data_IF_038421691070
#
_entry.id   IF_038421691070
#
_cell.length_a   1.000
_cell.length_b   1.000
_cell.length_c   1.000
_cell.angle_alpha   90.00
_cell.angle_beta   90.00
_cell.angle_gamma   90.00
#
_symmetry.space_group_name_H-M   'P 1'
#
loop_
_entity.id
_entity.type
_entity.pdbx_description
1 polymer ?
#
# COMPACT_ATOMS: atom_id res chain seq x y z
N UNK A 1 46.58 -11.58 -41.88
CA UNK A 1 44.90 -10.69 -41.38
C UNK A 1 44.52 -11.53 -40.44
N UNK A 2 45.06 -11.19 -39.25
CA UNK A 2 43.79 -11.74 -37.80
C UNK A 2 43.50 -9.99 -37.52
N UNK A 3 42.70 -10.04 -37.36
CA UNK A 3 41.73 -8.96 -36.24
C UNK A 3 40.61 -9.90 -35.56
N UNK A 4 40.68 -9.84 -34.09
CA UNK A 4 39.61 -10.17 -33.13
C UNK A 4 38.80 -9.22 -32.83
N UNK A 5 37.81 -10.40 -32.61
CA UNK A 5 36.50 -9.42 -31.71
C UNK A 5 36.55 -9.78 -30.88
N UNK A 6 36.77 -9.39 -29.46
CA UNK A 6 36.68 -9.34 -28.52
C UNK A 6 36.22 -8.10 -27.89
N UNK A 7 34.03 -8.23 -27.12
CA UNK A 7 33.67 -7.46 -27.13
C UNK A 7 32.19 -8.31 -26.29
N UNK A 8 32.31 -8.87 -25.66
CA UNK A 8 31.73 -10.09 -24.68
C UNK A 8 32.22 -9.99 -23.27
N UNK A 9 31.73 -8.89 -22.55
CA UNK A 9 32.24 -9.55 -21.04
C UNK A 9 31.69 -7.67 -20.60
N UNK A 10 30.49 -7.43 -20.50
CA UNK A 10 29.91 -5.91 -19.73
C UNK A 10 28.67 -5.88 -19.49
N UNK A 11 28.06 -6.76 -20.30
CA UNK A 11 26.49 -6.94 -19.71
C UNK A 11 26.25 -7.95 -18.68
N UNK A 12 26.25 -8.28 -17.90
CA UNK A 12 25.87 -9.43 -16.81
C UNK A 12 25.45 -8.60 -15.83
N UNK A 13 26.49 -7.93 -15.53
CA UNK A 13 26.30 -7.41 -13.53
C UNK A 13 25.21 -5.88 -13.76
N UNK A 14 24.92 -5.34 -15.37
CA UNK A 14 23.74 -4.26 -15.32
C UNK A 14 22.57 -4.67 -15.23
N UNK A 15 22.44 -6.24 -15.50
CA UNK A 15 21.34 -6.57 -16.09
C UNK A 15 20.76 -7.48 -14.30
N UNK A 16 21.66 -8.49 -13.67
CA UNK A 16 21.42 -8.39 -12.26
C UNK A 16 21.08 -7.25 -11.72
N UNK A 17 21.44 -6.45 -11.75
CA UNK A 17 20.51 -5.05 -11.00
C UNK A 17 19.73 -4.67 -11.66
N UNK A 18 19.23 -4.47 -12.58
CA UNK A 18 18.13 -4.16 -13.16
C UNK A 18 16.86 -5.35 -13.27
N UNK A 19 17.43 -6.82 -12.69
CA UNK A 19 16.48 -7.52 -12.52
C UNK A 19 15.84 -7.67 -11.32
N UNK A 20 17.05 -7.19 -10.32
CA UNK A 20 17.03 -6.86 -8.34
C UNK A 20 15.93 -5.63 -8.17
N UNK A 21 16.28 -4.50 -9.37
CA UNK A 21 15.03 -3.67 -8.48
C UNK A 21 13.51 -3.74 -9.54
N UNK A 22 13.89 -4.48 -10.48
CA UNK A 22 12.33 -4.90 -11.22
C UNK A 22 11.63 -5.60 -10.09
N UNK A 23 12.62 -6.73 -9.20
CA UNK A 23 11.98 -7.52 -8.55
C UNK A 23 11.53 -6.25 -7.19
N UNK A 24 12.59 -5.67 -6.53
CA UNK A 24 12.07 -4.93 -5.30
C UNK A 24 10.54 -4.21 -5.82
N UNK A 25 10.63 -3.59 -7.17
CA UNK A 25 9.25 -2.73 -7.68
C UNK A 25 8.04 -3.63 -7.60
N UNK A 26 7.98 -4.75 -8.30
CA UNK A 26 7.07 -5.88 -8.24
C UNK A 26 6.60 -5.70 -6.61
N UNK A 27 7.61 -6.20 -6.10
CA UNK A 27 7.15 -6.74 -4.38
C UNK A 27 6.45 -5.29 -3.74
N UNK A 28 7.09 -3.95 -3.90
CA UNK A 28 6.43 -3.22 -3.12
C UNK A 28 5.10 -2.61 -3.69
N UNK A 29 4.99 -3.15 -4.99
CA UNK A 29 3.68 -3.01 -5.64
C UNK A 29 2.70 -3.77 -5.60
N UNK A 30 3.34 -5.06 -4.95
CA UNK A 30 2.21 -5.73 -4.67
C UNK A 30 2.07 -5.43 -2.67
N UNK A 31 2.84 -5.38 -1.83
CA UNK A 31 2.78 -4.78 -1.08
C UNK A 31 1.61 -3.58 -0.36
N UNK A 32 1.76 -2.59 -1.62
CA UNK A 32 1.02 -1.84 -1.44
C UNK A 32 -0.72 -2.04 -1.87
N UNK A 33 -0.55 -2.86 -3.04
CA UNK A 33 -2.17 -3.58 -3.34
C UNK A 33 -2.90 -4.26 -1.91
N UNK A 34 -1.43 -5.03 -1.44
CA UNK A 34 -2.25 -5.70 -0.26
C UNK A 34 -3.01 -5.06 0.69
N UNK A 35 -2.37 -3.42 1.45
CA UNK A 35 -2.54 -2.49 2.19
C UNK A 35 -3.55 -2.04 1.57
N UNK A 36 -3.85 -1.34 0.56
CA UNK A 36 -5.02 -0.92 -0.42
C UNK A 36 -6.17 -1.63 0.03
N UNK A 37 -5.94 -3.31 -0.07
CA UNK A 37 -7.05 -4.39 -0.17
C UNK A 37 -7.44 -4.47 1.14
N UNK A 38 -6.82 -4.53 2.34
CA UNK A 38 -7.04 -4.57 3.61
C UNK A 38 -7.71 -3.43 3.97
N UNK A 39 -7.50 -1.98 3.68
CA UNK A 39 -8.21 -0.86 3.89
C UNK A 39 -9.17 -1.32 3.55
N UNK A 40 -9.68 -1.59 2.09
CA UNK A 40 -10.69 -1.55 1.42
C UNK A 40 -11.87 -2.37 2.26
N UNK A 41 -11.49 -4.00 2.77
CA UNK A 41 -12.03 -4.73 3.23
C UNK A 41 -12.38 -4.06 4.63
N UNK A 42 -11.41 -3.38 5.46
CA UNK A 42 -11.94 -2.94 6.76
C UNK A 42 -12.61 -2.18 6.68
N UNK A 43 -13.11 -0.89 5.93
CA UNK A 43 -14.01 -0.06 5.27
C UNK A 43 -14.68 -0.80 4.75
N UNK A 44 -15.11 -1.73 3.88
CA UNK A 44 -16.36 -2.28 3.81
C UNK A 44 -17.44 -2.77 5.07
N UNK A 45 -15.81 -3.48 6.28
CA UNK A 45 -16.53 -4.04 7.16
C UNK A 45 -17.22 -2.74 8.51
N UNK A 46 -16.74 -1.73 8.42
CA UNK A 46 -16.53 -0.30 9.09
C UNK A 46 -17.96 0.36 8.69
N UNK A 47 -17.85 0.28 7.49
CA UNK A 47 -19.14 1.04 6.53
C UNK A 47 -21.17 -0.18 7.21
N UNK A 48 -20.40 -1.41 7.27
CA UNK A 48 -21.12 -2.79 7.64
C UNK A 48 -21.71 -2.81 8.91
N UNK A 49 -20.61 -1.94 9.82
CA UNK A 49 -21.35 -2.27 11.33
C UNK A 49 -21.31 -0.55 11.45
N UNK A 50 -20.83 0.21 11.12
CA UNK A 50 -21.47 1.36 10.96
C UNK A 50 -23.15 1.72 11.30
N UNK A 51 -23.80 1.91 11.98
CA UNK A 51 -25.06 2.02 12.79
C UNK A 51 -25.75 1.36 11.67
N UNK A 52 -25.60 0.06 11.93
CA UNK A 52 -27.31 -0.92 11.86
C UNK A 52 -27.85 -0.83 12.99
N UNK A 53 -28.87 0.29 12.81
CA UNK A 53 -29.70 0.35 14.21
C UNK A 53 -29.78 -0.96 14.35
N UNK A 54 -29.72 -1.61 16.05
CA UNK A 54 -30.09 -2.64 16.32
C UNK A 54 -31.51 -3.10 16.44
N UNK A 55 -31.94 -4.87 16.44
CA UNK A 55 -32.67 -5.27 16.31
C UNK A 55 -33.59 -5.74 17.73
N UNK A 56 -34.62 -7.12 17.26
CA UNK A 56 -33.81 -8.13 18.16
C UNK A 56 -34.56 -9.71 17.08
N UNK A 57 -33.53 -10.53 17.22
CA UNK A 57 -33.69 -11.79 17.18
C UNK A 57 -34.78 -12.67 16.21
N UNK A 58 -34.03 -13.80 15.11
CA UNK A 58 -34.18 -14.79 15.13
C UNK A 58 -33.31 -15.92 14.58
N UNK A 59 -32.47 -16.16 15.23
CA UNK A 59 -32.00 -17.72 14.86
C UNK A 59 -31.75 -18.47 13.07
N UNK A 60 -30.88 -18.66 12.62
CA UNK A 60 -31.13 -19.44 11.70
C UNK A 60 -31.07 -20.49 12.14
N UNK A 61 -31.91 -22.23 12.41
CA UNK A 61 -31.33 -23.11 11.82
C UNK A 61 -31.53 -23.40 10.42
N UNK A 62 -30.29 -23.87 9.69
CA UNK A 62 -29.86 -24.84 8.76
C UNK A 62 -30.81 -25.60 8.72
N UNK A 63 -31.84 -25.83 7.57
CA UNK A 63 -32.85 -27.15 7.26
C UNK A 63 -33.16 -26.29 5.85
N UNK A 64 -33.04 -26.95 4.59
CA UNK A 64 -33.68 -27.33 3.51
C UNK A 64 -33.76 -28.81 3.21
N UNK A 65 -34.70 -29.50 4.70
CA UNK A 65 -35.19 -30.46 5.00
C UNK A 65 -36.82 -29.85 3.95
N UNK A 66 -37.44 -31.35 3.00
CA UNK A 66 -38.49 -31.43 2.59
C UNK A 66 -39.85 -30.62 3.54
N UNK A 67 -40.52 -30.23 3.21
CA UNK A 67 -42.01 -29.64 4.14
C UNK A 67 -43.05 -28.92 3.43
N UNK A 68 -43.48 -29.29 2.49
CA UNK A 68 -45.38 -29.08 1.96
C UNK A 68 -46.34 -28.15 3.28
N UNK A 69 -45.99 -26.75 3.12
CA UNK A 69 -46.47 -25.56 3.66
C UNK A 69 -47.97 -26.17 3.10
N UNK A 70 -48.77 -26.78 3.69
CA UNK A 70 -51.05 -27.32 3.51
C UNK A 70 -50.54 -25.49 4.12
N UNK A 71 -51.96 -25.37 2.78
CA UNK A 71 -52.91 -24.32 2.89
C UNK A 71 -53.45 -24.80 4.12
N UNK A 72 -53.60 -23.87 4.44
CA UNK A 72 -54.78 -23.93 6.07
C UNK A 72 -56.19 -23.55 5.58
N UNK A 73 -56.78 -24.46 4.58
CA UNK A 73 -57.91 -24.54 4.16
C UNK A 73 -58.41 -25.08 6.01
N UNK A 74 -59.07 -24.27 6.50
CA UNK A 74 -60.21 -25.23 7.43
C UNK A 74 -61.48 -26.14 6.63
N UNK A 75 -61.60 -27.20 7.34
CA UNK A 75 -61.74 -27.85 6.18
C UNK A 75 -63.70 -27.53 6.69
N UNK A 76 -64.73 -27.76 5.67
CA UNK A 76 -65.67 -27.04 5.61
C UNK A 76 -66.44 -27.61 7.05
N UNK A 77 -66.13 -28.69 7.64
CA UNK A 77 -66.86 -29.15 8.95
C UNK A 77 -66.13 -28.39 10.15
N UNK A 78 -65.10 -28.10 10.52
CA UNK A 78 -64.32 -27.21 11.44
C UNK A 78 -64.86 -25.80 11.76
N UNK A 79 -65.46 -25.16 10.01
CA UNK A 79 -65.89 -24.01 9.91
C UNK A 79 -67.33 -24.09 10.52
N UNK A 80 -68.28 -25.08 10.54
CA UNK A 80 -69.71 -25.47 10.89
C UNK A 80 -69.85 -25.48 12.41
N UNK A 81 -68.85 -25.98 12.96
CA UNK A 81 -68.65 -25.95 13.89
C UNK A 81 -68.10 -24.95 15.10
N UNK A 82 -67.27 -23.72 14.51
CA UNK A 82 -67.35 -22.73 14.94
C UNK A 82 -68.69 -21.81 15.29
N UNK A 83 -69.53 -22.13 14.01
CA UNK A 83 -71.09 -22.02 13.39
C UNK A 83 -72.30 -22.68 13.84
N UNK A 84 -72.10 -23.62 15.23
CA UNK A 84 -73.23 -24.16 15.16
C UNK A 84 -74.62 -23.52 14.52
N UNK A 85 -74.85 -24.27 13.43
CA UNK A 85 -76.57 -24.02 13.16
C UNK A 85 -77.46 -24.14 14.30
N UNK A 86 -77.86 -23.13 15.19
CA UNK A 86 -78.88 -22.97 16.15
C UNK A 86 -80.33 -23.16 15.14
N UNK A 87 -81.03 -24.23 15.99
CA UNK A 87 -82.44 -24.63 15.13
C UNK A 87 -83.08 -23.18 15.74
N UNK A 88 -83.63 -22.51 14.66
CA UNK A 88 -84.27 -21.27 14.36
C UNK A 88 -85.45 -21.47 15.23
N UNK A 89 -85.72 -21.18 16.38
CA UNK A 89 -86.86 -20.70 17.12
C UNK A 89 -87.70 -20.00 16.83
N UNK A 90 -88.82 -20.93 16.14
CA UNK A 90 -89.87 -19.72 15.51
C UNK A 90 -90.20 -19.43 16.61
N UNK A 91 -90.07 -18.31 17.23
CA UNK A 91 -90.62 -16.96 18.09
C UNK A 91 -90.54 -16.07 16.90
N UNK A 92 -91.21 -15.83 16.43
CA UNK A 92 -92.02 -14.41 16.21
C UNK A 92 -92.06 -13.34 17.03
N UNK A 93 -91.27 -13.00 17.63
CA UNK A 93 -90.76 -11.52 18.73
C UNK A 93 -90.08 -10.95 17.24
N UNK A 94 -91.89 -10.44 17.00
CA UNK A 94 -90.82 -9.33 15.92
C UNK A 94 -90.53 -8.49 16.41
N UNK A 95 -89.23 -8.02 16.25
CA UNK A 95 -87.95 -7.20 16.52
C UNK A 95 -88.91 -5.94 15.89
N UNK A 96 -89.10 -4.91 16.60
CA UNK A 96 -90.10 -3.44 15.98
C UNK A 96 -89.22 -3.16 15.29
N UNK A 97 -89.55 -2.96 13.74
CA UNK A 97 -89.27 -1.88 12.67
C UNK A 97 -88.14 -1.12 12.85
N UNK A 98 -88.59 -0.54 14.09
CA UNK A 98 -87.91 0.35 14.88
C UNK A 98 -85.84 -0.16 15.09
N UNK A 99 -86.47 -1.12 15.70
CA UNK A 99 -84.42 -1.79 15.63
C UNK A 99 -84.01 -2.44 14.59
N UNK A 100 -84.62 -3.03 13.86
CA UNK A 100 -84.21 -3.18 12.13
C UNK A 100 -83.75 -1.99 11.56
N UNK A 101 -84.24 -0.76 11.60
CA UNK A 101 -84.16 0.33 10.84
C UNK A 101 -83.05 0.68 11.64
N UNK A 102 -82.91 1.16 12.59
CA UNK A 102 -81.56 1.27 13.65
C UNK A 102 -80.28 0.90 13.32
N UNK A 103 -80.56 -0.79 13.03
CA UNK A 103 -79.58 -1.57 12.84
C UNK A 103 -78.51 -0.92 11.29
N UNK A 104 -79.96 -1.02 10.16
CA UNK A 104 -79.61 -0.61 9.14
C UNK A 104 -78.91 0.78 9.29
N UNK A 105 -79.02 1.85 9.86
CA UNK A 105 -79.15 2.86 10.34
C UNK A 105 -77.34 3.23 10.78
N UNK A 106 -77.07 2.07 11.40
CA UNK A 106 -75.75 1.92 12.44
C UNK A 106 -74.67 1.16 11.65
N UNK A 107 -75.11 0.27 10.52
CA UNK A 107 -74.38 -0.34 9.49
C UNK A 107 -74.23 0.98 8.03
N UNK A 108 -75.19 1.67 8.18
CA UNK A 108 -74.55 2.71 7.03
C UNK A 108 -73.54 3.54 8.01
N UNK A 109 -73.91 4.31 9.04
CA UNK A 109 -73.12 4.93 9.99
C UNK A 109 -71.31 4.38 10.15
N UNK A 110 -71.28 2.81 10.26
CA UNK A 110 -70.07 2.18 10.49
C UNK A 110 -69.45 1.79 9.32
N UNK A 111 -70.53 2.06 8.14
CA UNK A 111 -69.71 1.77 6.17
C UNK A 111 -69.20 3.10 5.91
N UNK A 112 -69.71 4.42 6.40
CA UNK A 112 -69.35 5.34 6.39
C UNK A 112 -67.73 6.19 7.09
N UNK A 113 -68.02 5.53 8.38
CA UNK A 113 -66.87 5.59 9.10
C UNK A 113 -65.59 4.77 8.56
N UNK A 114 -65.66 3.54 8.02
CA UNK A 114 -64.83 3.37 7.76
C UNK A 114 -64.49 3.82 6.09
N UNK A 115 -65.44 3.99 5.34
CA UNK A 115 -64.74 4.83 3.94
C UNK A 115 -63.91 5.84 4.44
N UNK A 116 -64.56 6.70 5.66
CA UNK A 116 -63.47 8.19 5.51
C UNK A 116 -62.30 7.98 6.04
N UNK A 117 -61.99 6.33 6.82
CA UNK A 117 -60.97 5.86 7.15
C UNK A 117 -59.97 5.34 6.33
N UNK A 118 -60.28 4.86 5.27
CA UNK A 118 -60.04 4.24 4.38
C UNK A 118 -59.89 5.46 3.24
N UNK A 119 -60.09 6.42 3.43
CA UNK A 119 -59.79 7.39 2.70
C UNK A 119 -58.31 8.13 3.17
N UNK A 120 -58.46 8.78 5.00
CA UNK A 120 -57.31 8.76 5.30
C UNK A 120 -55.99 8.07 5.80
N UNK A 121 -56.12 6.81 5.54
CA UNK A 121 -55.13 5.81 5.38
C UNK A 121 -54.63 5.78 3.75
N UNK A 122 -55.34 5.77 3.07
CA UNK A 122 -55.00 5.97 1.61
C UNK A 122 -54.04 7.75 1.54
N UNK A 123 -54.42 8.65 2.20
CA UNK A 123 -53.78 10.02 1.48
C UNK A 123 -52.90 9.97 2.83
N UNK A 124 -52.90 9.19 3.60
CA UNK A 124 -51.54 8.95 4.70
C UNK A 124 -50.10 8.06 3.43
N UNK A 125 -50.82 6.94 3.22
CA UNK A 125 -49.77 6.13 1.79
C UNK A 125 -49.48 7.04 0.93
N UNK A 126 -50.55 7.97 0.54
CA UNK A 126 -49.57 8.77 -0.55
C UNK A 126 -48.90 9.65 -0.47
N UNK A 127 -49.02 10.54 0.76
CA UNK A 127 -47.78 11.50 1.62
C UNK A 127 -46.68 10.56 1.61
N UNK A 128 -46.57 9.37 2.40
CA UNK A 128 -45.58 8.98 2.66
C UNK A 128 -44.60 8.30 1.62
N UNK A 129 -45.19 7.85 0.21
CA UNK A 129 -44.72 7.24 -0.67
C UNK A 129 -44.41 8.71 -1.22
N UNK A 130 -45.06 9.92 -1.83
CA UNK A 130 -44.08 11.13 -1.99
C UNK A 130 -43.37 11.39 -1.57
N UNK A 131 -43.14 11.52 -0.04
CA UNK A 131 -41.63 11.63 0.66
C UNK A 131 -40.73 10.53 0.27
N UNK A 132 -40.97 9.57 0.13
CA UNK A 132 -40.02 8.33 0.17
C UNK A 132 -39.51 8.86 -1.29
N UNK A 133 -40.37 9.25 -2.24
CA UNK A 133 -39.49 9.65 -3.49
C UNK A 133 -38.92 10.69 -3.70
N UNK A 134 -39.24 11.80 -3.02
CA UNK A 134 -38.47 12.79 -3.11
C UNK A 134 -37.00 13.21 -2.46
N UNK A 135 -37.23 11.76 -1.51
CA UNK A 135 -35.97 11.41 -0.91
C UNK A 135 -34.94 10.57 -1.79
N UNK A 136 -35.48 9.83 -2.46
CA UNK A 136 -35.15 8.63 -3.51
C UNK A 136 -34.33 10.29 -5.02
N UNK A 137 -34.91 10.65 -5.11
CA UNK A 137 -34.85 11.72 -6.33
C UNK A 137 -33.74 12.56 -5.89
N UNK A 138 -33.95 13.21 -4.31
CA UNK A 138 -32.66 13.85 -4.05
C UNK A 138 -31.42 12.77 -4.01
N UNK A 139 -31.25 11.75 -3.76
CA UNK A 139 -30.18 11.06 -3.15
C UNK A 139 -29.60 10.31 -4.91
N UNK A 140 -30.24 10.45 -5.75
CA UNK A 140 -30.39 10.18 -7.18
C UNK A 140 -29.70 11.76 -7.92
N UNK A 141 -29.67 12.85 -7.14
CA UNK A 141 -28.86 13.72 -7.94
C UNK A 141 -27.09 13.92 -7.15
N UNK A 142 -26.51 13.98 -8.43
CA UNK A 142 -25.14 14.31 -8.37
C UNK A 142 -24.47 15.43 -7.40
N UNK A 143 -23.86 15.11 -5.89
CA UNK A 143 -23.57 15.73 -5.10
C UNK A 143 -22.87 17.35 -5.68
N UNK A 144 -23.40 18.14 -6.07
CA UNK A 144 -23.07 19.61 -6.95
C UNK A 144 -22.04 20.07 -5.43
N UNK A 145 -20.90 19.78 -5.58
CA UNK A 145 -20.44 20.53 -4.39
C UNK A 145 -20.59 22.08 -5.02
N UNK A 146 -20.11 23.06 -4.24
CA UNK A 146 -20.35 24.41 -5.05
C UNK A 146 -18.87 24.96 -5.61
N UNK A 147 -19.36 25.45 -6.60
CA UNK A 147 -18.20 25.72 -7.41
C UNK A 147 -17.02 27.03 -7.02
N UNK A 148 -17.14 27.26 -5.75
CA UNK A 148 -16.49 27.87 -4.91
C UNK A 148 -15.38 27.11 -4.02
N UNK A 149 -15.88 26.01 -3.37
CA UNK A 149 -15.02 25.10 -2.57
C UNK A 149 -14.61 24.12 -3.36
N UNK A 150 -14.97 23.99 -4.86
CA UNK A 150 -13.76 22.74 -5.89
C UNK A 150 -12.66 24.01 -5.95
N UNK A 151 -13.04 25.62 -6.39
CA UNK A 151 -12.23 26.03 -6.68
C UNK A 151 -10.87 26.68 -5.44
N UNK A 152 -11.90 26.35 -3.95
CA UNK A 152 -10.51 26.47 -3.10
C UNK A 152 -9.94 25.29 -3.34
N UNK A 153 -10.27 24.12 -3.68
CA UNK A 153 -9.86 22.66 -3.16
C UNK A 153 -8.16 22.90 -4.44
N UNK A 154 -8.91 22.90 -5.75
CA UNK A 154 -7.75 23.40 -6.52
C UNK A 154 -6.26 24.53 -6.07
N UNK A 155 -6.96 25.18 -5.50
CA UNK A 155 -6.49 26.56 -4.89
C UNK A 155 -5.25 25.99 -4.17
N UNK A 156 -6.05 25.18 -2.88
CA UNK A 156 -4.98 24.66 -2.19
C UNK A 156 -4.06 23.61 -2.82
N UNK A 157 -4.64 22.84 -3.69
CA UNK A 157 -3.61 20.85 -4.34
C UNK A 157 -2.43 22.57 -5.37
N UNK A 158 -2.52 23.03 -5.72
CA UNK A 158 -2.07 24.10 -6.51
C UNK A 158 -0.52 24.67 -5.39
N UNK A 159 -0.97 25.03 -5.12
CA UNK A 159 -0.39 25.62 -3.53
C UNK A 159 1.14 24.43 -2.95
N UNK A 160 -0.05 23.44 -3.31
CA UNK A 160 1.00 22.27 -2.81
C UNK A 160 1.99 21.74 -3.65
N UNK A 161 1.61 21.44 -5.23
CA UNK A 161 2.14 21.48 -6.24
C UNK A 161 3.52 22.50 -5.96
N UNK A 162 3.22 23.45 -6.00
CA UNK A 162 4.01 24.71 -6.30
C UNK A 162 5.12 24.80 -4.97
N UNK A 163 4.62 23.81 -3.85
CA UNK A 163 5.43 23.91 -2.82
C UNK A 163 6.66 22.77 -2.86
N UNK A 164 6.07 21.27 -3.40
CA UNK A 164 7.22 20.06 -3.56
C UNK A 164 7.78 20.29 -4.96
N UNK A 165 7.30 21.30 -5.86
CA UNK A 165 8.54 21.44 -7.56
C UNK A 165 9.47 22.95 -6.51
N UNK A 166 9.23 23.34 -5.67
CA UNK A 166 9.96 24.25 -5.26
C UNK A 166 11.25 23.33 -4.38
N UNK A 167 10.69 22.04 -3.77
CA UNK A 167 11.33 21.41 -2.80
C UNK A 167 12.12 20.60 -3.72
N UNK A 168 11.69 19.97 -4.44
CA UNK A 168 12.30 19.20 -5.88
C UNK A 168 13.64 19.41 -6.31
N UNK A 169 13.58 20.94 -6.94
CA UNK A 169 14.13 21.65 -7.47
C UNK A 169 14.85 22.42 -6.73
N UNK A 170 15.30 22.36 -5.47
CA UNK A 170 16.27 22.82 -4.66
C UNK A 170 17.03 21.60 -4.41
N UNK A 171 16.67 20.16 -3.82
CA UNK A 171 17.08 18.95 -3.65
C UNK A 171 17.93 18.27 -4.85
N UNK A 172 17.25 18.76 -5.58
CA UNK A 172 18.30 18.44 -7.10
C UNK A 172 19.31 19.12 -7.47
N UNK A 173 19.12 20.51 -7.13
CA UNK A 173 20.42 21.83 -6.76
C UNK A 173 21.66 21.24 -5.95
N UNK A 174 21.02 20.68 -4.68
CA UNK A 174 22.33 20.10 -3.69
C UNK A 174 22.44 18.91 -4.20
N UNK A 175 22.00 17.87 -4.68
CA UNK A 175 22.30 16.45 -5.27
C UNK A 175 23.53 16.91 -6.45
N UNK A 176 22.76 17.81 -7.42
CA UNK A 176 23.95 18.22 -8.60
C UNK A 176 25.35 18.76 -7.85
N UNK A 177 25.02 19.93 -6.74
CA UNK A 177 26.04 20.38 -6.12
C UNK A 177 27.31 19.13 -5.18
N UNK A 178 26.97 18.55 -4.44
CA UNK A 178 27.41 17.63 -4.36
C UNK A 178 27.79 16.16 -4.76
N UNK A 179 27.18 15.33 -6.06
CA UNK A 179 28.03 14.94 -6.93
C UNK A 179 29.33 15.88 -7.61
N UNK A 180 29.40 17.11 -8.22
CA UNK A 180 30.37 17.53 -8.91
C UNK A 180 31.53 17.67 -7.28
N UNK A 181 31.26 18.32 -6.12
CA UNK A 181 32.25 18.01 -5.00
C UNK A 181 32.63 16.79 -4.48
N UNK A 182 31.86 15.82 -4.75
CA UNK A 182 31.99 14.02 -4.59
C UNK A 182 32.96 13.90 -5.57
N UNK A 183 33.04 14.01 -6.92
CA UNK A 183 33.87 13.99 -8.43
C UNK A 183 35.52 14.50 -7.78
N UNK A 184 35.08 16.25 -7.40
CA UNK A 184 36.49 16.27 -7.71
C UNK A 184 37.03 15.71 -6.61
N UNK A 185 36.40 15.54 -5.04
CA UNK A 185 37.51 15.19 -3.64
C UNK A 185 38.01 13.71 -4.42
N UNK A 186 36.97 12.58 -5.11
CA UNK A 186 37.95 11.60 -5.90
C UNK A 186 39.08 11.80 -6.55
N UNK A 187 38.91 12.61 -7.42
CA UNK A 187 40.23 13.06 -8.07
C UNK A 187 41.68 13.84 -7.27
N UNK A 188 40.87 14.44 -6.66
CA UNK A 188 42.07 14.91 -5.52
C UNK A 188 42.72 14.06 -3.97
N UNK A 189 41.55 12.84 -4.28
CA UNK A 189 42.65 12.02 -3.25
C UNK A 189 43.52 10.76 -4.39
N UNK A 190 42.87 10.88 -5.50
CA UNK A 190 43.69 10.11 -6.57
C UNK A 190 45.00 10.65 -6.77
N UNK A 191 45.26 11.97 -7.16
CA UNK A 191 46.29 12.51 -7.10
C UNK A 191 47.41 12.65 -5.89
N UNK A 192 46.47 12.45 -4.29
CA UNK A 192 47.60 13.07 -3.51
C UNK A 192 48.04 11.42 -3.28
N UNK A 193 47.42 10.66 -3.60
CA UNK A 193 47.73 9.00 -3.55
C UNK A 193 48.94 8.43 -4.19
N UNK A 194 49.07 9.00 -5.83
CA UNK A 194 49.85 8.60 -6.72
C UNK A 194 51.05 9.86 -6.44
N UNK A 195 50.90 11.02 -5.81
CA UNK A 195 52.24 11.54 -5.67
C UNK A 195 52.80 11.42 -4.77
N UNK A 196 52.26 11.36 -3.60
CA UNK A 196 53.26 10.31 -2.29
C UNK A 196 53.51 8.41 -2.85
N UNK A 197 52.86 7.92 -3.53
CA UNK A 197 53.64 6.62 -4.35
C UNK A 197 54.94 7.25 -5.29
N UNK A 198 54.94 8.39 -5.93
CA UNK A 198 55.87 8.68 -6.83
C UNK A 198 57.12 8.87 -6.41
N UNK A 199 56.81 9.59 -4.91
CA UNK A 199 57.79 10.41 -3.81
C UNK A 199 58.49 8.92 -3.37
N UNK A 200 57.47 8.08 -2.76
CA UNK A 200 58.39 6.71 -2.17
C UNK A 200 59.26 5.90 -2.63
N UNK A 201 58.58 5.70 -4.43
CA UNK A 201 59.47 5.29 -5.48
C UNK A 201 60.95 5.85 -5.56
N UNK A 202 60.79 7.06 -5.37
CA UNK A 202 61.93 7.79 -5.66
C UNK A 202 63.30 7.56 -4.78
N UNK A 203 62.37 7.53 -3.35
CA UNK A 203 63.43 7.95 -2.15
C UNK A 203 64.22 6.09 -2.03
N UNK A 204 62.87 5.09 -2.58
CA UNK A 204 63.36 3.85 -2.34
C UNK A 204 64.52 3.83 -3.84
N UNK A 205 64.38 4.45 -4.66
CA UNK A 205 65.50 4.19 -5.86
C UNK A 205 66.94 4.80 -5.37
N UNK A 206 66.45 6.10 -4.33
CA UNK A 206 67.97 6.71 -4.08
C UNK A 206 68.45 6.06 -3.11
N UNK A 207 68.26 5.02 -2.27
CA UNK A 207 68.61 4.43 -1.40
C UNK A 207 68.96 3.27 -1.94
N UNK A 208 68.08 2.54 -2.79
CA UNK A 208 69.09 1.84 -3.52
C UNK A 208 70.04 2.36 -4.13
N UNK A 209 70.11 3.02 -4.88
CA UNK A 209 71.43 3.22 -5.45
C UNK A 209 72.76 3.94 -4.22
N UNK A 210 72.41 4.13 -3.52
CA UNK A 210 73.70 4.52 -2.06
C UNK A 210 74.01 3.03 -1.65
N UNK A 211 72.88 2.08 -1.49
CA UNK A 211 73.18 0.90 -1.04
C UNK A 211 74.11 0.15 -1.77
N UNK A 212 73.82 0.22 -3.24
CA UNK A 212 74.86 -0.59 -4.40
C UNK A 212 76.18 0.07 -4.22
N UNK A 213 76.28 1.37 -3.89
CA UNK A 213 77.49 2.31 -3.86
C UNK A 213 78.42 1.68 -2.75
N UNK A 214 77.80 1.86 -1.49
CA UNK A 214 78.21 0.90 -0.80
C UNK A 214 78.96 -0.30 -0.35
N UNK A 215 77.65 -1.20 -1.12
CA UNK A 215 78.27 -2.53 -1.74
C UNK A 215 79.46 -3.00 -2.37
N UNK A 216 79.80 -1.91 -3.46
CA UNK A 216 80.62 -2.03 -4.29
C UNK A 216 82.23 -1.51 -3.14
N UNK A 217 81.55 0.00 -2.71
CA UNK A 217 82.97 -0.02 -2.15
C UNK A 217 83.50 -0.88 -0.77
N UNK A 218 82.50 -1.71 -0.33
CA UNK A 218 82.47 -2.46 0.62
C UNK A 218 83.62 -3.87 0.12
N UNK A 219 83.21 -4.12 -1.36
CA UNK A 219 83.80 -5.36 -2.47
C UNK A 219 85.19 -4.78 -2.57
N UNK A 220 85.20 -3.46 -2.85
CA UNK A 220 86.90 -3.15 -2.99
C UNK A 220 87.70 -2.89 -1.82
N UNK A 221 87.05 -2.38 -0.74
CA UNK A 221 87.98 -2.81 0.12
C UNK A 221 88.48 -4.17 0.97
N UNK A 222 87.56 -4.42 0.75
CA UNK A 222 87.56 -6.21 1.05
C UNK A 222 88.93 -6.98 0.78
N UNK A 223 89.34 -6.62 -1.39
CA UNK A 223 90.22 -6.75 -2.03
C UNK A 223 91.29 -6.33 -1.50
N UNK A 224 91.14 -5.09 -1.26
CA UNK A 224 92.78 -4.30 -0.56
C UNK A 224 93.16 -4.85 0.56
N UNK A 225 92.18 -5.09 1.48
CA UNK A 225 92.17 -5.56 2.75
C UNK A 225 93.37 -7.40 2.49
N UNK A 226 92.88 -8.39 1.51
CA UNK A 226 93.12 -9.32 1.54
C UNK A 226 94.37 -9.69 -0.08
N UNK A 227 94.65 -8.12 -0.15
CA UNK A 227 96.03 -7.72 -1.20
C UNK A 227 96.89 -7.75 -0.12
N UNK A 228 96.58 -6.64 0.85
CA UNK A 228 97.55 -6.33 1.76
C UNK A 228 97.81 -7.38 3.15
N UNK A 229 96.94 -8.19 3.38
CA UNK A 229 96.97 -9.63 3.96
C UNK A 229 98.16 -10.32 3.30
N UNK A 230 98.35 -10.85 2.00
CA UNK A 230 99.25 -11.79 0.96
C UNK A 230 100.36 -11.16 1.60
N UNK A 231 100.43 -9.44 1.10
CA UNK A 231 102.03 -8.63 1.08
C UNK A 231 102.27 -8.60 2.46
N UNK A 232 101.89 -8.49 3.55
CA UNK A 232 102.78 -8.84 4.79
C UNK A 232 102.45 -10.07 5.16
N UNK A 233 102.05 -11.26 4.66
CA UNK A 233 102.65 -12.60 5.05
C UNK A 233 103.38 -13.19 4.56
N UNK A 234 103.71 -12.18 2.75
CA UNK A 234 105.19 -12.82 1.81
C UNK A 234 106.50 -12.02 2.51
N UNK A 235 106.51 -10.75 3.00
CA UNK A 235 107.30 -9.80 3.86
C UNK A 235 107.40 -10.52 5.00
N UNK A 236 107.08 -11.12 5.75
CA UNK A 236 106.88 -11.93 6.83
C UNK A 236 108.07 -13.37 6.84
N UNK A 237 107.67 -13.92 5.51
CA UNK A 237 108.38 -15.14 5.25
C UNK A 237 109.62 -15.18 4.57
N UNK A 238 109.77 -13.71 4.16
CA UNK A 238 111.13 -13.29 3.62
C UNK A 238 111.98 -12.87 5.15
N UNK A 239 111.66 -12.03 6.17
CA UNK A 239 112.22 -11.79 6.85
C UNK A 239 112.34 -13.13 8.07
N UNK A 240 111.87 -13.92 7.97
CA UNK A 240 111.84 -15.09 8.78
C UNK A 240 113.07 -15.93 7.89
N UNK A 241 113.41 -16.05 6.41
CA UNK A 241 114.14 -16.69 5.93
C UNK A 241 115.47 -15.67 6.30
N UNK A 242 115.51 -14.39 6.47
CA UNK A 242 117.07 -13.73 6.51
C UNK A 242 117.85 -14.15 7.91
N UNK A 243 116.69 -14.01 9.20
CA UNK A 243 117.55 -14.83 9.82
C UNK A 243 117.95 -16.01 10.10
#
# INVERSE_FOLDING_TARGET
NQQQSTSGCANNGDQEKFDQWKKRDEELVADMFEKELQQALLQSRLEHEGPQQHPPSLTVPNDQGAGRKGKVTLTLAEFHEKFPEEPVPVQAAREPLSKRLAQMKQQEEDEEALRKQSIREAAAIVTRERAAEEVRERAQQPRVVPQEDYDRMLEMKKKQIEHMAKVLNQTHKEMAILQEQNSELESLVAKGEMKKKVELIREVEELRQVKDELTDQIGELHVALEQEKSKVHQLTLQLQRKR
#
